data_IF_831795701544
#
_entry.id   IF_831795701544
#
_cell.length_a   1.000
_cell.length_b   1.000
_cell.length_c   1.000
_cell.angle_alpha   90.00
_cell.angle_beta   90.00
_cell.angle_gamma   90.00
#
_symmetry.space_group_name_H-M   'P 1'
#
loop_
_entity.id
_entity.type
_entity.pdbx_description
1 polymer ?
#
# COMPACT_ATOMS: atom_id res chain seq x y z
N UNK A 1 -27.37 4.27 -37.68
CA UNK A 1 -26.48 5.38 -36.90
C UNK A 1 -25.27 4.66 -35.86
N UNK A 2 -24.12 3.97 -36.69
CA UNK A 2 -22.93 3.48 -36.21
C UNK A 2 -22.17 4.62 -35.19
N UNK A 3 -22.18 4.21 -33.86
CA UNK A 3 -21.50 4.80 -33.19
C UNK A 3 -20.30 4.82 -33.06
N UNK A 4 -19.09 5.87 -33.30
CA UNK A 4 -17.57 5.91 -33.42
C UNK A 4 -17.28 4.98 -31.99
N UNK A 5 -16.15 4.40 -32.20
CA UNK A 5 -15.18 3.32 -31.63
C UNK A 5 -14.66 4.35 -30.76
N UNK A 6 -15.03 4.58 -28.82
CA UNK A 6 -14.13 4.70 -27.90
C UNK A 6 -12.87 4.76 -28.00
N UNK A 7 -11.77 6.09 -28.04
CA UNK A 7 -10.25 5.66 -28.10
C UNK A 7 -10.34 4.91 -26.67
N UNK A 8 -8.92 3.92 -27.22
CA UNK A 8 -8.70 3.08 -26.04
C UNK A 8 -7.78 4.44 -25.05
N UNK A 9 -8.15 4.04 -24.13
CA UNK A 9 -7.03 4.82 -22.90
C UNK A 9 -6.00 3.46 -22.59
N UNK A 10 -4.69 4.04 -23.20
CA UNK A 10 -3.53 3.58 -22.80
C UNK A 10 -3.53 3.18 -20.83
N UNK A 11 -3.74 1.91 -20.74
CA UNK A 11 -3.50 1.74 -19.00
C UNK A 11 -1.92 2.40 -18.38
N UNK A 12 -1.92 2.98 -17.22
CA UNK A 12 -0.49 2.84 -17.21
C UNK A 12 0.22 1.86 -16.48
N UNK A 13 1.50 1.60 -17.22
CA UNK A 13 2.01 0.59 -17.11
C UNK A 13 2.53 0.89 -15.73
N UNK A 14 2.01 0.02 -14.73
CA UNK A 14 2.06 -0.92 -13.51
C UNK A 14 3.18 -1.12 -14.04
N UNK A 15 4.53 -0.30 -13.35
CA UNK A 15 6.06 -1.20 -13.98
C UNK A 15 6.23 -2.62 -12.79
N UNK A 16 5.95 -3.53 -13.54
CA UNK A 16 6.37 -4.55 -13.20
C UNK A 16 7.56 -4.83 -12.93
N UNK A 17 8.23 -5.30 -11.43
CA UNK A 17 9.13 -5.39 -10.83
C UNK A 17 10.36 -5.84 -11.70
N UNK A 18 10.00 -6.92 -12.67
CA UNK A 18 10.62 -7.24 -13.17
C UNK A 18 11.40 -5.87 -14.52
N UNK A 19 10.91 -4.80 -14.49
CA UNK A 19 11.20 -3.80 -15.25
C UNK A 19 12.27 -3.27 -14.37
N UNK A 20 11.96 -2.98 -13.31
CA UNK A 20 12.93 -2.39 -12.44
C UNK A 20 14.18 -3.13 -12.18
N UNK A 21 14.01 -4.81 -11.88
CA UNK A 21 15.16 -5.45 -12.39
C UNK A 21 15.79 -5.01 -13.66
N UNK A 22 15.81 -5.33 -14.74
CA UNK A 22 16.26 -5.56 -15.90
C UNK A 22 17.00 -3.82 -16.14
N UNK A 23 16.56 -2.34 -15.67
CA UNK A 23 16.84 -1.48 -15.57
C UNK A 23 18.21 -1.48 -14.56
N UNK A 24 17.83 -1.95 -13.36
CA UNK A 24 19.13 -2.39 -13.02
C UNK A 24 19.91 -3.61 -13.13
N UNK A 25 20.00 -4.38 -13.88
CA UNK A 25 21.08 -5.17 -14.59
C UNK A 25 21.64 -4.52 -15.77
N UNK A 26 20.88 -3.79 -16.18
CA UNK A 26 21.64 -2.98 -17.50
C UNK A 26 22.78 -1.65 -17.16
N UNK A 27 22.23 -0.94 -15.67
CA UNK A 27 22.89 0.23 -15.39
C UNK A 27 23.86 -0.31 -14.54
N UNK A 28 24.03 -1.42 -13.84
CA UNK A 28 25.00 -2.49 -13.30
C UNK A 28 25.95 -2.92 -14.36
N UNK A 29 25.81 -3.45 -15.39
CA UNK A 29 26.13 -3.56 -16.45
C UNK A 29 27.30 -2.78 -17.24
N UNK A 30 26.62 -1.83 -17.30
CA UNK A 30 27.51 -0.19 -17.88
C UNK A 30 28.67 -0.02 -16.96
N UNK A 31 27.78 0.19 -15.48
CA UNK A 31 29.02 0.86 -14.31
C UNK A 31 29.71 -0.29 -14.69
N UNK A 32 29.40 -1.33 -14.06
CA UNK A 32 30.75 -2.31 -14.11
C UNK A 32 31.70 -2.49 -15.49
N UNK A 33 31.19 -2.37 -16.83
CA UNK A 33 32.41 -2.20 -17.52
C UNK A 33 33.09 -0.54 -17.75
N UNK A 34 32.56 0.11 -17.42
CA UNK A 34 33.56 1.29 -17.39
C UNK A 34 33.88 1.33 -16.15
N UNK A 35 34.06 0.61 -15.02
CA UNK A 35 35.13 0.52 -13.88
C UNK A 35 36.18 -0.10 -14.63
N UNK A 36 35.85 -1.39 -14.94
CA UNK A 36 36.84 -2.44 -15.65
C UNK A 36 37.36 -1.87 -16.68
N UNK A 37 37.23 -0.85 -17.72
CA UNK A 37 38.19 -0.58 -18.29
C UNK A 37 39.13 1.04 -17.80
N UNK A 38 39.17 1.27 -16.49
CA UNK A 38 39.37 2.20 -15.72
C UNK A 38 40.44 1.78 -14.71
N UNK A 39 39.87 0.17 -14.30
CA UNK A 39 40.84 0.05 -13.40
C UNK A 39 42.47 -1.18 -13.93
N UNK A 40 43.11 -0.78 -13.32
CA UNK A 40 44.39 -1.75 -13.55
C UNK A 40 44.92 -2.58 -12.21
N UNK A 41 45.43 -3.90 -12.67
CA UNK A 41 46.45 -4.36 -11.69
C UNK A 41 44.75 -5.24 -11.02
N UNK A 42 45.78 -4.85 -9.57
CA UNK A 42 44.92 -5.92 -8.39
C UNK A 42 43.37 -5.27 -8.33
N UNK A 43 43.83 -3.94 -8.29
CA UNK A 43 42.17 -3.38 -8.22
C UNK A 43 41.21 -4.10 -8.88
N UNK A 44 41.13 -4.04 -10.10
CA UNK A 44 40.61 -4.49 -11.59
C UNK A 44 39.90 -6.16 -10.62
N UNK A 45 41.02 -6.77 -10.56
CA UNK A 45 40.40 -8.16 -9.79
C UNK A 45 39.60 -7.87 -8.66
N UNK A 46 39.55 -7.11 -7.80
CA UNK A 46 39.39 -6.84 -6.70
C UNK A 46 37.43 -6.13 -6.85
N UNK A 47 37.53 -5.72 -7.60
CA UNK A 47 36.02 -5.04 -8.52
C UNK A 47 35.91 -5.80 -9.14
N UNK A 48 36.14 -6.65 -10.20
CA UNK A 48 35.31 -7.78 -10.75
C UNK A 48 34.88 -9.11 -9.81
N UNK A 49 35.44 -9.32 -8.59
CA UNK A 49 35.16 -10.45 -7.83
C UNK A 49 33.77 -9.85 -6.75
N UNK A 50 33.99 -8.54 -6.68
CA UNK A 50 32.64 -7.91 -6.26
C UNK A 50 31.47 -7.63 -6.59
N UNK A 51 31.80 -7.51 -8.24
CA UNK A 51 30.78 -7.25 -9.39
C UNK A 51 30.14 -8.48 -9.20
N UNK A 52 30.67 -9.38 -9.02
CA UNK A 52 29.99 -11.06 -9.41
C UNK A 52 29.79 -11.69 -7.87
N UNK A 53 29.86 -11.03 -6.33
CA UNK A 53 29.56 -12.07 -5.76
C UNK A 53 28.63 -10.94 -4.96
N UNK A 54 28.95 -9.65 -5.07
CA UNK A 54 27.48 -8.84 -4.61
C UNK A 54 26.07 -9.73 -5.15
N UNK A 55 25.88 -9.04 -6.79
CA UNK A 55 24.44 -9.41 -7.03
C UNK A 55 24.19 -10.76 -6.94
N UNK A 56 24.85 -11.70 -6.96
CA UNK A 56 24.82 -13.28 -6.08
C UNK A 56 24.31 -13.65 -5.03
N UNK A 57 25.20 -12.97 -4.30
CA UNK A 57 24.79 -13.27 -2.65
C UNK A 57 22.99 -12.41 -2.41
N UNK A 58 23.31 -11.06 -3.31
CA UNK A 58 21.62 -10.25 -3.25
C UNK A 58 20.37 -11.55 -3.40
N UNK A 59 20.64 -11.90 -4.85
CA UNK A 59 20.09 -13.05 -5.03
C UNK A 59 20.00 -14.43 -4.39
N UNK A 60 20.95 -15.10 -3.81
CA UNK A 60 20.67 -16.00 -3.26
C UNK A 60 20.07 -15.28 -1.75
N UNK A 61 19.94 -14.32 -0.84
CA UNK A 61 19.41 -13.89 0.28
C UNK A 61 17.69 -14.13 -0.11
N UNK A 62 17.84 -12.94 -1.64
CA UNK A 62 16.44 -12.94 -2.20
C UNK A 62 15.55 -14.17 -2.04
N UNK A 63 16.31 -15.56 -3.25
CA UNK A 63 15.43 -16.35 -2.96
C UNK A 63 15.82 -17.74 -1.82
N UNK A 64 16.30 -17.09 -0.73
CA UNK A 64 16.05 -17.65 0.75
C UNK A 64 15.08 -17.19 1.31
N UNK A 65 14.31 -16.11 1.18
CA UNK A 65 13.89 -15.18 1.57
C UNK A 65 12.08 -15.67 0.97
N UNK A 66 12.54 -15.89 -0.10
CA UNK A 66 11.37 -16.43 -1.39
C UNK A 66 10.76 -17.90 -0.82
N UNK A 67 12.13 -18.53 -0.25
CA UNK A 67 11.82 -20.10 0.17
C UNK A 67 11.15 -20.22 1.68
N UNK A 68 11.32 -19.09 2.07
CA UNK A 68 10.92 -19.20 3.93
C UNK A 68 9.52 -18.60 3.88
N UNK A 69 9.28 -17.52 3.29
CA UNK A 69 8.49 -16.47 3.16
C UNK A 69 7.46 -16.28 1.35
N UNK A 70 6.99 -16.70 0.82
CA UNK A 70 6.69 -16.44 -0.18
C UNK A 70 5.42 -15.93 -0.29
N UNK A 71 5.26 -15.25 0.98
CA UNK A 71 3.55 -14.50 0.66
C UNK A 71 4.30 -12.83 1.07
N UNK A 72 5.52 -13.07 0.83
CA UNK A 72 5.66 -11.52 1.00
C UNK A 72 6.26 -11.11 -0.31
N UNK A 73 5.80 -11.10 -1.33
CA UNK A 73 6.33 -10.89 -2.60
C UNK A 73 5.41 -10.76 -3.98
N UNK A 74 4.13 -11.31 -3.91
CA UNK A 74 2.87 -11.20 -4.35
C UNK A 74 1.75 -10.38 -4.04
N UNK A 75 1.55 -9.18 -4.42
CA UNK A 75 0.00 -9.21 -4.27
C UNK A 75 -1.02 -10.20 -4.32
N UNK A 76 -1.96 -10.18 -3.59
CA UNK A 76 -2.73 -11.40 -3.44
C UNK A 76 -3.64 -11.63 -4.81
N UNK A 77 -3.78 -10.67 -5.38
CA UNK A 77 -4.17 -10.77 -7.02
C UNK A 77 -3.33 -11.88 -7.90
N UNK A 78 -2.13 -12.12 -7.66
CA UNK A 78 -1.01 -13.27 -8.77
C UNK A 78 -0.83 -14.47 -8.04
N UNK A 79 -2.13 -14.81 -7.41
CA UNK A 79 -2.17 -16.27 -7.36
C UNK A 79 -2.96 -17.01 -7.85
N UNK A 80 -2.79 -17.76 -8.77
CA UNK A 80 -4.15 -18.18 -9.30
C UNK A 80 -3.90 -20.09 -9.00
N UNK A 81 -3.27 -20.28 -7.95
CA UNK A 81 -2.70 -21.68 -7.86
C UNK A 81 -2.87 -22.12 -6.39
N UNK A 82 -4.04 -23.40 -5.59
CA UNK A 82 -5.14 -23.98 -5.54
C UNK A 82 -4.26 -24.11 -4.27
N UNK A 83 -2.87 -24.39 -4.00
CA UNK A 83 -2.07 -25.03 -2.88
C UNK A 83 -2.02 -23.92 -1.75
N UNK A 84 -1.49 -22.80 -2.42
CA UNK A 84 -1.37 -21.78 -1.17
C UNK A 84 -2.22 -21.01 -0.81
N UNK A 85 -3.67 -21.39 -1.66
CA UNK A 85 -5.18 -20.94 -0.48
C UNK A 85 -5.27 -21.29 0.88
N UNK A 86 -4.93 -22.62 1.09
CA UNK A 86 -5.24 -23.19 1.66
C UNK A 86 -4.53 -23.12 2.98
N UNK A 87 -3.58 -22.50 2.91
CA UNK A 87 -2.29 -22.11 4.06
C UNK A 87 -2.78 -20.35 4.06
N UNK A 88 -3.00 -19.59 3.11
CA UNK A 88 -4.08 -18.15 3.56
C UNK A 88 -5.24 -18.34 4.53
N UNK A 89 -5.85 -19.63 3.75
CA UNK A 89 -6.91 -19.90 4.67
C UNK A 89 -6.65 -19.99 6.06
N UNK A 90 -5.82 -21.01 6.89
CA UNK A 90 -4.95 -21.10 7.91
C UNK A 90 -4.48 -19.72 8.57
N UNK A 91 -3.60 -18.94 7.78
CA UNK A 91 -3.01 -17.84 8.45
C UNK A 91 -3.80 -16.26 8.03
N UNK A 92 -4.92 -16.50 7.79
CA UNK A 92 -5.55 -15.02 7.41
C UNK A 92 -5.11 -14.08 9.17
N UNK A 93 -5.40 -14.47 10.22
CA UNK A 93 -5.36 -13.58 11.49
C UNK A 93 -3.85 -12.83 11.46
N UNK A 94 -2.77 -13.89 11.03
CA UNK A 94 -1.43 -13.54 10.76
C UNK A 94 -1.20 -12.27 9.48
N UNK A 95 -2.20 -12.08 8.83
CA UNK A 95 -2.13 -11.51 7.12
C UNK A 95 -2.82 -10.14 7.99
N UNK A 96 -3.65 -10.44 8.29
CA UNK A 96 -4.44 -8.96 9.17
C UNK A 96 -3.66 -8.18 10.37
N UNK A 97 -3.06 -9.03 11.08
CA UNK A 97 -1.95 -8.19 12.28
C UNK A 97 -1.02 -8.00 10.87
N UNK A 98 -0.46 -8.25 10.19
CA UNK A 98 0.93 -8.14 9.90
C UNK A 98 0.79 -7.06 9.06
N UNK A 99 -0.78 -6.55 7.94
CA UNK A 99 -0.73 -5.67 7.26
C UNK A 99 -0.98 -4.67 8.12
N UNK A 100 -1.56 -4.16 9.27
CA UNK A 100 -2.29 -3.15 10.01
C UNK A 100 -0.43 -2.99 10.71
N UNK A 101 -0.23 -3.80 10.96
CA UNK A 101 1.20 -3.80 12.47
C UNK A 101 2.39 -2.85 11.01
N UNK A 102 2.45 -3.48 9.77
CA UNK A 102 3.07 -2.82 9.05
C UNK A 102 2.78 -1.38 8.62
N UNK A 103 1.13 -0.89 8.11
CA UNK A 103 0.88 0.22 8.15
C UNK A 103 1.39 1.25 9.45
N UNK A 104 0.99 0.48 10.36
CA UNK A 104 1.04 1.84 11.63
C UNK A 104 3.05 1.87 11.36
N UNK A 105 3.82 0.87 11.54
CA UNK A 105 5.17 1.33 11.58
C UNK A 105 5.66 2.08 10.36
N UNK A 106 4.85 2.05 8.97
CA UNK A 106 4.68 2.75 7.75
C UNK A 106 4.34 4.47 8.02
N UNK A 107 3.60 4.62 8.80
CA UNK A 107 3.51 5.85 9.06
C UNK A 107 4.25 6.32 10.38
N UNK A 108 4.73 5.60 11.47
CA UNK A 108 5.73 5.72 11.97
C UNK A 108 7.03 6.34 11.62
N UNK A 109 7.23 5.66 10.48
CA UNK A 109 8.58 5.71 9.74
C UNK A 109 8.72 7.29 8.84
N UNK A 110 7.42 6.95 8.22
CA UNK A 110 7.05 8.02 7.64
C UNK A 110 7.37 9.65 8.20
N UNK A 111 6.32 9.42 9.16
CA UNK A 111 6.39 10.51 10.44
C UNK A 111 7.84 11.19 10.86
N UNK A 112 8.43 9.88 11.57
CA UNK A 112 10.15 10.16 11.70
C UNK A 112 10.94 10.56 10.64
N UNK A 113 10.51 10.10 9.25
CA UNK A 113 11.54 10.96 7.95
C UNK A 113 11.33 12.34 7.77
N UNK A 114 9.70 12.85 7.60
CA UNK A 114 8.96 14.02 7.65
C UNK A 114 9.45 14.62 8.77
N UNK A 115 9.70 14.38 9.94
CA UNK A 115 10.42 15.73 11.20
C UNK A 115 11.44 15.93 10.92
N UNK A 116 12.18 14.89 10.66
CA UNK A 116 13.71 14.84 10.00
C UNK A 116 13.67 15.83 8.84
N UNK A 117 13.41 15.51 7.58
CA UNK A 117 13.02 16.86 6.93
C UNK A 117 12.97 18.04 7.22
N UNK A 118 11.63 18.60 7.96
CA UNK A 118 11.65 19.63 7.87
C UNK A 118 12.41 20.22 9.44
N UNK A 119 13.19 19.33 10.54
CA UNK A 119 13.74 19.91 11.28
C UNK A 119 15.14 20.48 10.20
N UNK A 120 15.41 20.07 9.18
CA UNK A 120 16.44 20.02 8.07
C UNK A 120 16.63 21.21 7.24
N UNK A 121 15.04 21.61 6.67
CA UNK A 121 14.81 22.43 6.19
C UNK A 121 14.51 23.83 6.71
N UNK A 122 14.01 23.97 8.04
CA UNK A 122 13.44 25.17 8.81
C UNK A 122 14.66 25.72 9.48
N UNK A 123 14.77 26.60 8.31
CA UNK A 123 16.11 27.85 8.89
C UNK A 123 15.24 28.63 9.60
N UNK A 124 16.25 28.94 11.18
CA UNK A 124 15.93 29.37 12.03
C UNK A 124 15.66 30.92 11.83
N UNK A 125 15.75 31.66 10.62
CA UNK A 125 15.09 33.02 10.52
C UNK A 125 14.10 32.60 10.05
N UNK A 126 13.58 31.51 9.39
CA UNK A 126 12.20 31.76 8.46
C UNK A 126 11.20 31.35 9.85
N UNK A 127 11.49 30.78 11.17
CA UNK A 127 11.09 30.57 12.27
C UNK A 127 10.95 32.00 12.92
N UNK A 128 11.30 32.56 13.01
CA UNK A 128 11.31 33.74 13.63
C UNK A 128 10.51 34.99 12.87
N UNK A 129 10.76 35.16 11.82
CA UNK A 129 9.35 35.85 10.70
C UNK A 129 7.85 34.92 10.83
N UNK A 130 8.17 33.27 10.82
CA UNK A 130 6.44 33.41 11.26
C UNK A 130 5.66 33.32 12.81
N UNK A 131 7.17 33.36 14.04
CA UNK A 131 6.33 33.36 15.03
C UNK A 131 6.08 35.44 15.41
N UNK A 132 6.85 35.94 14.68
CA UNK A 132 6.35 37.54 14.33
C UNK A 132 5.02 37.84 13.75
N UNK A 133 4.48 36.69 12.92
CA UNK A 133 3.56 37.30 12.18
C UNK A 133 1.96 36.45 13.10
N UNK A 134 2.21 35.15 14.14
CA UNK A 134 1.07 34.36 14.52
C UNK A 134 0.66 35.19 15.99
N UNK A 135 1.45 35.99 16.46
CA UNK A 135 0.87 36.97 17.46
C UNK A 135 1.27 35.83 18.79
N UNK A 136 2.07 34.88 18.57
CA UNK A 136 2.53 33.54 20.34
C UNK A 136 3.51 34.69 20.79
N UNK A 137 2.90 35.14 21.68
CA UNK A 137 4.11 36.54 22.56
C UNK A 137 4.17 35.37 23.70
N UNK A 138 5.00 34.42 24.07
CA UNK A 138 5.55 34.22 25.01
C UNK A 138 6.45 32.78 24.53
N UNK A 139 7.39 32.78 23.76
CA UNK A 139 8.29 31.48 23.53
C UNK A 139 9.72 32.04 24.04
N UNK A 140 9.92 31.86 25.32
CA UNK A 140 11.38 32.01 25.93
C UNK A 140 12.52 31.83 25.48
N UNK A 141 12.25 31.23 24.46
CA UNK A 141 13.37 30.64 23.59
C UNK A 141 13.25 30.16 21.66
N UNK A 142 14.45 30.61 21.10
CA UNK A 142 13.37 30.40 19.70
C UNK A 142 13.61 29.15 18.72
N UNK A 143 14.02 28.15 19.57
CA UNK A 143 14.07 26.79 19.15
C UNK A 143 12.76 26.05 19.76
N UNK A 144 12.05 26.80 20.63
CA UNK A 144 10.90 26.12 20.79
C UNK A 144 9.42 26.53 19.69
N UNK A 145 10.34 27.59 19.21
CA UNK A 145 9.12 28.45 18.44
C UNK A 145 9.41 27.58 16.87
N UNK A 146 10.69 26.87 16.48
CA UNK A 146 10.86 26.45 15.79
C UNK A 146 10.31 24.55 15.73
N UNK A 147 10.34 24.14 16.93
CA UNK A 147 9.86 22.81 17.44
C UNK A 147 8.31 22.68 17.02
N UNK A 148 7.86 24.22 17.32
CA UNK A 148 6.24 24.00 17.43
C UNK A 148 5.78 24.12 16.16
N UNK A 149 5.94 24.80 15.43
CA UNK A 149 6.24 25.10 13.52
C UNK A 149 6.37 23.28 12.92
N UNK A 150 7.53 22.97 13.09
CA UNK A 150 7.61 21.46 12.52
C UNK A 150 6.76 20.50 13.26
N UNK A 151 6.06 20.07 14.59
CA UNK A 151 4.78 19.51 15.38
C UNK A 151 3.41 20.09 14.61
N UNK A 152 3.31 21.16 14.12
CA UNK A 152 2.27 21.62 13.51
C UNK A 152 2.10 21.02 12.02
N UNK A 153 3.32 21.13 11.07
CA UNK A 153 3.31 20.47 10.17
C UNK A 153 3.06 19.18 10.06
N UNK A 154 3.86 18.42 10.75
CA UNK A 154 3.68 16.63 11.00
C UNK A 154 2.32 16.26 11.24
N UNK A 155 1.87 16.80 12.24
CA UNK A 155 0.32 17.05 12.43
C UNK A 155 -0.79 17.41 11.15
N UNK A 156 -0.60 18.31 10.32
CA UNK A 156 -1.11 18.36 9.21
C UNK A 156 -0.96 17.66 8.27
N UNK A 157 0.07 16.82 8.38
CA UNK A 157 0.71 15.67 7.18
C UNK A 157 -0.07 14.50 7.96
N UNK A 158 0.26 14.39 9.14
CA UNK A 158 -0.64 13.35 9.76
C UNK A 158 -2.27 13.41 9.31
N UNK A 159 -2.86 14.29 9.76
CA UNK A 159 -4.30 14.19 8.74
C UNK A 159 -4.57 14.15 7.66
N UNK A 160 -3.45 14.80 7.01
CA UNK A 160 -3.92 14.42 5.37
C UNK A 160 -3.68 13.46 4.90
N UNK A 161 -2.89 12.10 5.20
CA UNK A 161 -2.27 10.90 5.52
C UNK A 161 -3.86 9.97 5.93
N UNK A 162 -3.84 10.59 6.81
CA UNK A 162 -5.34 9.68 7.47
C UNK A 162 -6.96 10.22 6.90
N UNK A 163 -6.82 11.23 5.57
CA UNK A 163 -7.75 11.30 4.65
C UNK A 163 -7.25 10.71 3.82
N UNK A 164 -6.13 9.85 3.76
CA UNK A 164 -6.10 9.24 2.56
C UNK A 164 -5.79 7.42 2.88
N UNK A 165 -6.56 7.24 4.13
CA UNK A 165 -6.71 5.86 4.27
C UNK A 165 -8.22 5.31 4.22
N UNK A 166 -8.82 4.02 3.52
CA UNK A 166 -10.15 3.71 3.87
C UNK A 166 -9.38 2.44 5.36
N UNK A 167 -10.19 2.56 6.36
CA UNK A 167 -10.26 1.95 7.45
C UNK A 167 -11.14 0.93 7.13
N UNK A 168 -10.78 -1.19 7.72
CA UNK A 168 -11.82 -1.87 7.07
C UNK A 168 -11.87 -2.25 8.59
N UNK A 169 -13.05 -2.45 9.25
CA UNK A 169 -13.44 -2.78 10.63
C UNK A 169 -13.93 -4.30 10.35
N UNK A 170 -13.16 -5.34 10.70
CA UNK A 170 -13.48 -6.61 10.53
C UNK A 170 -14.30 -7.63 11.89
N UNK A 171 -14.37 -6.92 12.68
CA UNK A 171 -14.60 -7.56 14.00
C UNK A 171 -16.15 -8.15 13.98
N UNK A 172 -17.44 -8.04 12.67
CA UNK A 172 -18.08 -8.77 12.47
C UNK A 172 -18.24 -9.95 11.79
N UNK A 173 -17.36 -10.06 11.40
CA UNK A 173 -16.86 -11.36 10.31
C UNK A 173 -15.92 -12.41 11.38
N UNK A 174 -14.94 -11.75 12.22
CA UNK A 174 -14.52 -12.41 13.25
C UNK A 174 -14.07 -11.55 14.64
N UNK A 175 -14.52 -11.64 15.42
CA UNK A 175 -14.02 -10.99 16.57
C UNK A 175 -12.72 -10.88 17.21
N UNK A 176 -11.78 -11.79 16.79
CA UNK A 176 -10.74 -11.88 16.99
C UNK A 176 -9.79 -11.18 15.77
N UNK A 177 -10.70 -10.28 15.01
CA UNK A 177 -9.83 -9.23 14.12
C UNK A 177 -10.32 -7.84 14.69
N UNK A 178 -11.11 -8.14 15.87
CA UNK A 178 -11.50 -6.73 16.20
C UNK A 178 -10.39 -5.71 16.69
N UNK A 179 -9.03 -6.35 16.96
CA UNK A 179 -7.93 -5.53 17.66
C UNK A 179 -7.31 -5.04 16.46
N UNK A 180 -7.26 -5.34 14.88
CA UNK A 180 -6.82 -5.56 13.85
C UNK A 180 -7.52 -4.79 13.17
N UNK A 181 -8.00 -3.54 12.90
CA UNK A 181 -8.72 -3.00 11.40
C UNK A 181 -7.87 -2.64 10.41
N UNK A 182 -8.45 -3.30 9.44
CA UNK A 182 -6.78 -2.84 8.09
C UNK A 182 -7.22 -1.85 7.83
N UNK A 183 -6.13 -1.00 7.77
CA UNK A 183 -5.72 0.55 7.39
C UNK A 183 -5.46 -0.01 5.80
N UNK A 184 -5.86 0.56 5.03
CA UNK A 184 -5.52 0.90 3.26
C UNK A 184 -5.31 1.78 2.91
N UNK A 185 -4.29 2.39 2.41
CA UNK A 185 -3.78 3.74 1.78
C UNK A 185 -4.01 3.71 0.34
N UNK A 186 -5.02 4.52 -0.40
CA UNK A 186 -5.92 4.80 -0.96
C UNK A 186 -5.41 6.10 -1.72
N UNK A 187 -4.82 5.69 -3.29
CA UNK A 187 -4.93 6.71 -4.45
C UNK A 187 -5.78 7.06 -5.19
N UNK A 188 -5.63 7.91 -6.52
CA UNK A 188 -6.63 7.96 -7.29
C UNK A 188 -6.69 7.15 -8.58
N UNK A 189 -5.74 6.22 -8.22
CA UNK A 189 -5.66 4.77 -9.29
C UNK A 189 -6.17 3.67 -8.33
N UNK A 190 -6.87 3.54 -6.98
CA UNK A 190 -6.99 2.93 -6.04
C UNK A 190 -7.99 2.03 -6.57
N UNK A 191 -8.29 0.78 -7.07
CA UNK A 191 -9.67 0.29 -7.63
C UNK A 191 -10.61 -0.83 -6.31
N UNK A 192 -11.58 -0.65 -7.28
CA UNK A 192 -12.72 -1.83 -5.76
C UNK A 192 -11.71 -2.74 -5.48
N UNK A 193 -11.41 -3.96 -7.06
CA UNK A 193 -11.06 -4.70 -6.84
C UNK A 193 -9.82 -5.02 -5.95
N UNK A 194 -8.57 -4.04 -5.88
CA UNK A 194 -8.12 -4.07 -5.03
C UNK A 194 -8.06 -3.97 -3.08
N UNK A 195 -9.13 -3.18 -2.91
CA UNK A 195 -9.98 -3.07 -1.76
C UNK A 195 -10.35 -4.56 -1.52
N UNK A 196 -11.53 -4.89 -1.83
CA UNK A 196 -11.74 -6.36 -1.61
C UNK A 196 -11.28 -7.15 -1.63
N UNK A 197 -9.67 -7.31 -2.49
CA UNK A 197 -8.79 -8.66 -2.61
C UNK A 197 -8.05 -8.62 -1.03
N UNK A 198 -7.67 -7.19 -0.99
CA UNK A 198 -7.04 -7.01 0.46
C UNK A 198 -8.17 -7.45 1.50
N UNK A 199 -9.18 -7.03 1.63
CA UNK A 199 -10.20 -7.48 2.37
C UNK A 199 -10.29 -9.25 3.05
N UNK A 200 -10.62 -9.34 1.36
CA UNK A 200 -10.59 -10.86 1.98
C UNK A 200 -9.46 -11.54 2.27
N UNK A 201 -8.33 -11.24 1.81
CA UNK A 201 -7.07 -11.62 2.52
C UNK A 201 -6.88 -12.00 3.96
N UNK A 202 -7.28 -10.71 4.31
CA UNK A 202 -7.09 -10.55 5.82
C UNK A 202 -8.66 -11.58 6.76
N UNK A 203 -9.62 -12.12 5.49
CA UNK A 203 -11.26 -12.58 5.99
C UNK A 203 -11.20 -14.07 6.02
N UNK A 204 -10.08 -14.62 4.35
CA UNK A 204 -9.94 -15.85 3.77
C UNK A 204 -10.68 -16.83 4.73
N UNK A 205 -9.82 -16.99 6.11
CA UNK A 205 -9.97 -18.50 7.08
C UNK A 205 -11.88 -18.15 7.32
N UNK A 206 -12.41 -17.02 7.25
CA UNK A 206 -13.88 -16.93 7.47
C UNK A 206 -15.02 -17.43 6.24
N UNK A 207 -14.51 -16.58 5.18
CA UNK A 207 -15.36 -16.35 3.86
C UNK A 207 -14.95 -17.06 3.03
N UNK A 208 -15.42 -17.25 1.66
CA UNK A 208 -15.31 -18.49 0.87
C UNK A 208 -14.71 -17.45 -0.43
N UNK A 209 -13.61 -18.21 -1.29
CA UNK A 209 -13.31 -17.32 -2.81
C UNK A 209 -14.52 -16.77 -3.13
N UNK A 210 -14.24 -15.74 -4.33
CA UNK A 210 -15.83 -15.22 -4.75
C UNK A 210 -16.91 -14.74 -4.47
N UNK A 211 -16.91 -14.79 -3.18
CA UNK A 211 -17.83 -14.80 -2.30
C UNK A 211 -18.35 -13.42 -1.73
N UNK A 212 -17.96 -12.35 -2.10
CA UNK A 212 -18.64 -11.08 -2.24
C UNK A 212 -20.15 -10.92 -2.30
N UNK A 213 -20.89 -10.08 -2.05
CA UNK A 213 -22.27 -9.92 -2.24
C UNK A 213 -22.85 -11.59 -2.25
N UNK A 214 -22.38 -12.30 -1.74
CA UNK A 214 -22.97 -14.06 -1.46
C UNK A 214 -22.77 -14.20 0.19
N UNK A 215 -21.56 -14.23 1.20
CA UNK A 215 -21.83 -14.43 2.17
C UNK A 215 -20.80 -13.24 3.17
N UNK A 216 -20.76 -12.43 2.25
CA UNK A 216 -19.86 -11.24 2.70
C UNK A 216 -20.15 -9.61 1.86
N UNK A 217 -20.08 -8.71 2.77
CA UNK A 217 -20.42 -7.06 2.03
C UNK A 217 -19.90 -6.32 2.85
N UNK A 218 -19.23 -5.02 2.36
CA UNK A 218 -18.73 -4.10 3.32
C UNK A 218 -19.66 -3.24 3.26
N UNK A 219 -20.39 -2.48 4.47
CA UNK A 219 -21.08 -1.59 4.74
C UNK A 219 -20.62 0.26 5.06
N UNK A 220 -20.86 1.04 4.88
CA UNK A 220 -20.05 2.22 5.04
C UNK A 220 -20.81 2.83 6.55
N UNK A 221 -19.72 2.66 7.65
CA UNK A 221 -20.19 2.88 8.52
C UNK A 221 -20.85 4.15 9.09
N UNK A 222 -20.53 5.41 8.26
CA UNK A 222 -21.01 6.54 8.41
C UNK A 222 -22.51 6.63 8.07
N UNK A 223 -23.02 6.18 6.43
CA UNK A 223 -24.11 6.10 6.27
C UNK A 223 -24.85 4.76 6.35
N UNK A 224 -24.36 3.97 7.02
CA UNK A 224 -25.22 3.02 6.79
C UNK A 224 -25.36 2.19 5.45
N UNK A 225 -24.35 2.59 4.31
CA UNK A 225 -25.57 1.96 3.04
C UNK A 225 -24.20 0.82 3.13
N UNK A 226 -24.65 -0.30 2.06
CA UNK A 226 -24.25 -1.28 1.61
C UNK A 226 -23.79 -1.56 0.40
N UNK A 227 -22.42 -1.78 -0.23
CA UNK A 227 -21.95 -2.08 -1.24
C UNK A 227 -21.87 -3.72 -1.87
N UNK A 228 -23.17 -3.43 -2.60
CA UNK A 228 -23.54 -4.52 -3.34
C UNK A 228 -23.41 -4.43 -4.77
N UNK A 229 -23.15 -3.32 -5.04
CA UNK A 229 -23.21 -3.82 -6.63
C UNK A 229 -21.22 -2.78 -7.24
N UNK A 230 -20.55 -3.84 -6.50
CA UNK A 230 -19.29 -3.89 -6.89
C UNK A 230 -18.49 -5.07 -6.56
N UNK A 231 -17.32 -5.62 -7.29
CA UNK A 231 -16.85 -6.52 -7.06
C UNK A 231 -17.03 -7.37 -8.53
N UNK A 232 -16.67 -8.83 -8.07
CA UNK A 232 -16.45 -9.24 -9.57
C UNK A 232 -18.04 -9.86 -10.37
N UNK A 233 -19.26 -9.82 -9.08
CA UNK A 233 -20.72 -10.13 -9.86
C UNK A 233 -20.51 -9.34 -10.69
N UNK A 234 -20.45 -7.71 -10.37
CA UNK A 234 -21.08 -6.38 -10.74
C UNK A 234 -20.31 -6.38 -11.70
N UNK A 235 -18.95 -7.00 -12.11
CA UNK A 235 -17.69 -6.44 -12.95
C UNK A 235 -18.25 -7.53 -14.22
N UNK A 236 -18.27 -8.55 -13.78
CA UNK A 236 -18.95 -9.51 -15.14
C UNK A 236 -20.54 -9.18 -15.94
N UNK A 237 -21.39 -8.52 -14.83
CA UNK A 237 -22.36 -8.17 -15.58
C UNK A 237 -22.83 -6.82 -16.32
N UNK A 238 -21.91 -5.74 -15.93
CA UNK A 238 -21.51 -4.66 -16.51
C UNK A 238 -20.59 -4.54 -17.61
N UNK A 239 -19.26 -4.91 -17.50
CA UNK A 239 -18.19 -4.52 -17.82
C UNK A 239 -17.67 -6.28 -18.98
N UNK A 240 -18.39 -6.99 -18.49
CA UNK A 240 -17.78 -8.43 -19.07
C UNK A 240 -16.40 -8.83 -18.64
N UNK A 241 -15.46 -8.35 -17.39
CA UNK A 241 -14.87 -8.68 -17.12
C UNK A 241 -14.96 -9.61 -15.96
N UNK A 242 -13.62 -10.02 -15.02
CA UNK A 242 -13.44 -10.60 -13.83
C UNK A 242 -13.41 -10.13 -12.58
N UNK A 243 -12.66 -8.66 -12.84
CA UNK A 243 -12.12 -8.23 -12.21
C UNK A 243 -12.75 -6.42 -11.77
N UNK A 244 -13.35 -5.56 -10.82
CA UNK A 244 -13.91 -4.43 -10.98
C UNK A 244 -12.90 -2.93 -10.73
N UNK A 245 -12.35 -2.72 -11.94
CA UNK A 245 -10.91 -2.26 -12.11
C UNK A 245 -11.32 -0.23 -12.01
N UNK A 246 -12.77 -0.50 -11.70
CA UNK A 246 -13.53 1.13 -11.54
C UNK A 246 -12.42 1.40 -10.24
N UNK A 247 -12.33 3.17 -10.09
CA UNK A 247 -11.83 3.04 -8.97
C UNK A 247 -12.50 3.53 -7.84
N UNK A 248 -12.09 3.39 -6.87
CA UNK A 248 -12.88 3.35 -5.59
C UNK A 248 -14.02 4.60 -5.85
N UNK A 249 -13.90 6.12 -6.28
CA UNK A 249 -14.97 7.08 -5.42
C UNK A 249 -16.02 7.19 -6.95
N UNK A 250 -15.44 5.44 -7.97
CA UNK A 250 -16.75 5.68 -8.95
C UNK A 250 -17.60 4.49 -8.25
N UNK A 251 -17.12 3.88 -7.48
CA UNK A 251 -17.96 3.21 -6.65
C UNK A 251 -18.83 3.63 -5.52
N UNK A 252 -18.29 5.17 -5.30
CA UNK A 252 -18.70 5.62 -4.17
C UNK A 252 -18.39 5.38 -2.42
N UNK A 253 -16.75 5.10 -2.58
CA UNK A 253 -16.25 4.61 -1.47
C UNK A 253 -15.08 5.92 -1.90
N UNK A 254 -14.99 6.84 -0.56
CA UNK A 254 -14.50 7.80 -0.98
C UNK A 254 -12.96 7.33 0.19
N UNK A 255 -11.90 7.99 -0.65
CA UNK A 255 -10.40 8.38 0.98
C UNK A 255 -11.56 9.09 2.40
N UNK A 256 -10.97 8.19 3.24
CA UNK A 256 -11.27 8.49 4.43
C UNK A 256 -12.14 7.63 5.12
N UNK A 257 -13.38 6.77 4.18
CA UNK A 257 -14.28 6.15 4.81
C UNK A 257 -14.24 5.20 5.64
N UNK A 258 -14.89 4.98 6.62
CA UNK A 258 -14.95 3.85 7.58
C UNK A 258 -15.68 2.81 7.18
N UNK A 259 -15.60 1.60 6.78
CA UNK A 259 -16.57 0.38 6.24
C UNK A 259 -16.79 -0.76 7.27
N UNK A 260 -17.56 -1.48 7.05
CA UNK A 260 -17.50 -2.56 7.92
C UNK A 260 -17.91 -4.10 6.95
N UNK A 261 -16.85 -4.97 7.21
CA UNK A 261 -16.85 -6.16 6.46
C UNK A 261 -18.34 -6.76 6.73
N UNK A 262 -19.30 -7.34 6.61
CA UNK A 262 -20.53 -8.03 7.50
C UNK A 262 -20.45 -9.32 6.64
N UNK A 263 -20.67 -10.23 7.46
CA UNK A 263 -21.71 -11.68 6.63
C UNK A 263 -22.98 -11.55 6.55
N UNK A 264 -23.16 -11.44 5.21
CA UNK A 264 -24.48 -11.83 4.88
C UNK A 264 -25.14 -12.67 5.66
N UNK A 265 -26.78 -12.88 6.30
CA UNK A 265 -27.28 -14.12 6.48
C UNK A 265 -28.20 -14.34 5.52
N UNK A 266 -28.53 -15.84 5.38
CA UNK A 266 -29.39 -16.11 4.86
C UNK A 266 -30.58 -15.49 4.19
N UNK A 267 -31.24 -14.77 5.86
CA UNK A 267 -32.39 -13.80 5.72
C UNK A 267 -32.02 -12.87 4.95
N UNK A 268 -30.83 -12.42 4.69
CA UNK A 268 -31.01 -10.81 3.85
C UNK A 268 -30.62 -10.73 2.87
N UNK A 269 -30.77 -11.98 2.10
CA UNK A 269 -31.38 -12.40 0.47
C UNK A 269 -32.38 -12.21 -0.13
#
# INVERSE_FOLDING_TARGET
MGHPPSPVKASPRVMNPLWIISLFLGLTEVTIGVVTTQATGWIQALLAVFAVLFPSGVAGVFFRILWKKPWVLYAPGDYEDEGIFKDLQQHGHEYAATVSTATDRSLENLEAAMRSAFEKVVDPALVVAAASGTGVSSAEDPGDAGRSVVDEAVKMAREHFQQRVIEVDLSEIDAGLARFPLIFPVTDSTTVGDLLDNVYFAIAASVRVHSYNKSWVLEDAGTGRTHTEIGTAWARRELNEQHDWRPLSKAGIEPGSRLRAKLLRPADR
#
